data_IF_242817536195
#
_entry.id   IF_242817536195
#
_cell.length_a   1.000
_cell.length_b   1.000
_cell.length_c   1.000
_cell.angle_alpha   90.00
_cell.angle_beta   90.00
_cell.angle_gamma   90.00
#
_symmetry.space_group_name_H-M   'P 1'
#
loop_
_entity.id
_entity.type
_entity.pdbx_description
1 polymer ?
#
# COMPACT_ATOMS: atom_id res chain seq x y z
N UNK A 1 -18.12 -11.52 15.17
CA UNK A 1 -18.82 -11.66 16.52
C UNK A 1 -17.79 -12.50 17.45
N UNK A 2 -17.72 -11.76 18.56
CA UNK A 2 -17.16 -12.53 19.88
C UNK A 2 -18.13 -13.06 21.32
N UNK A 3 -17.79 -13.41 22.00
CA UNK A 3 -19.05 -13.97 23.43
C UNK A 3 -18.72 -12.31 23.85
N UNK A 4 -19.86 -12.17 24.22
CA UNK A 4 -20.47 -11.41 25.20
C UNK A 4 -20.03 -11.67 26.83
N UNK A 5 -19.56 -12.62 27.05
CA UNK A 5 -19.29 -13.03 28.47
C UNK A 5 -20.07 -12.69 29.53
N UNK A 6 -21.90 -12.58 29.25
CA UNK A 6 -22.86 -12.09 30.13
C UNK A 6 -23.00 -13.62 30.65
N UNK A 7 -23.25 -13.55 32.04
CA UNK A 7 -23.59 -15.02 32.71
C UNK A 7 -24.55 -15.18 32.72
N UNK A 8 -25.67 -14.10 32.92
CA UNK A 8 -27.40 -14.07 32.81
C UNK A 8 -27.53 -14.50 31.05
N UNK A 9 -27.09 -14.15 30.02
CA UNK A 9 -26.92 -14.42 29.02
C UNK A 9 -25.89 -15.09 27.98
N UNK A 10 -25.79 -16.64 28.22
CA UNK A 10 -24.23 -16.98 28.06
C UNK A 10 -24.27 -17.30 26.49
N UNK A 11 -25.34 -16.93 26.28
CA UNK A 11 -25.25 -17.10 24.42
C UNK A 11 -24.99 -15.67 23.17
N UNK A 12 -25.05 -14.77 24.22
CA UNK A 12 -25.51 -13.41 23.79
C UNK A 12 -23.66 -13.35 23.09
N UNK A 13 -24.00 -12.43 22.04
CA UNK A 13 -22.58 -12.17 21.23
C UNK A 13 -22.50 -10.82 21.11
N UNK A 14 -20.99 -10.26 20.63
CA UNK A 14 -20.95 -8.82 20.26
C UNK A 14 -20.16 -8.45 19.16
N UNK A 15 -20.28 -7.18 18.42
CA UNK A 15 -19.53 -7.32 17.62
C UNK A 15 -18.11 -6.76 18.01
N UNK A 16 -16.83 -7.11 17.54
CA UNK A 16 -15.69 -6.80 17.86
C UNK A 16 -15.01 -6.42 16.66
N UNK A 17 -14.01 -5.27 16.95
CA UNK A 17 -13.19 -5.18 15.15
C UNK A 17 -11.89 -5.99 15.87
N UNK A 18 -11.04 -5.97 14.33
CA UNK A 18 -10.24 -6.23 14.47
C UNK A 18 -9.53 -5.12 13.45
N UNK A 19 -8.65 -3.93 14.18
CA UNK A 19 -8.32 -3.01 13.64
C UNK A 19 -7.47 -3.39 12.41
N UNK A 20 -6.61 -4.01 12.64
CA UNK A 20 -5.24 -4.74 12.11
C UNK A 20 -5.88 -5.12 10.68
N UNK A 21 -7.11 -5.45 10.43
CA UNK A 21 -7.47 -6.08 9.08
C UNK A 21 -8.62 -5.08 9.23
N UNK A 22 -9.04 -3.82 9.60
CA UNK A 22 -9.77 -3.20 8.99
C UNK A 22 -9.15 -2.44 8.43
N UNK A 23 -9.91 -2.09 6.69
CA UNK A 23 -9.77 -1.59 5.67
C UNK A 23 -10.05 0.33 5.37
N UNK A 24 -10.93 0.36 6.59
CA UNK A 24 -11.71 1.71 6.14
C UNK A 24 -12.82 1.98 5.38
N UNK A 25 -12.88 0.65 4.76
CA UNK A 25 -14.24 0.93 3.70
C UNK A 25 -15.68 1.31 4.24
N UNK A 26 -16.07 0.84 5.36
CA UNK A 26 -17.38 1.52 5.62
C UNK A 26 -18.54 0.89 5.24
N UNK A 27 -18.04 0.02 4.51
CA UNK A 27 -19.33 -1.45 4.01
C UNK A 27 -20.02 -1.80 5.29
N UNK A 28 -19.28 -2.57 6.41
CA UNK A 28 -19.78 -2.46 7.60
C UNK A 28 -20.93 -1.81 8.36
N UNK A 29 -20.72 -0.17 7.63
CA UNK A 29 -20.95 0.53 9.09
C UNK A 29 -22.75 0.85 8.21
N UNK A 30 -22.81 1.07 6.77
CA UNK A 30 -23.72 1.05 5.98
C UNK A 30 -24.91 -0.04 5.82
N UNK A 31 -23.72 -1.46 6.09
CA UNK A 31 -25.33 -2.64 6.90
C UNK A 31 -25.53 -2.44 7.90
N UNK A 32 -25.68 -1.98 9.01
CA UNK A 32 -25.47 -2.28 10.10
C UNK A 32 -26.90 -1.39 10.12
N UNK A 33 -28.21 -2.38 10.16
CA UNK A 33 -29.17 -2.41 10.84
C UNK A 33 -29.68 -1.74 11.74
N UNK A 34 -28.91 -1.54 13.25
CA UNK A 34 -28.98 -1.42 14.43
C UNK A 34 -28.46 0.09 14.69
N UNK A 35 -28.00 0.79 13.78
CA UNK A 35 -26.52 1.92 14.06
C UNK A 35 -25.50 1.71 14.97
N UNK A 36 -25.35 0.89 15.19
CA UNK A 36 -24.59 0.19 16.63
C UNK A 36 -23.04 0.26 16.10
N UNK A 37 -22.39 1.36 14.62
CA UNK A 37 -21.29 1.21 14.36
C UNK A 37 -20.93 2.70 13.55
N UNK A 38 -19.96 2.87 14.20
CA UNK A 38 -19.62 4.14 13.32
C UNK A 38 -18.20 4.06 12.52
N UNK A 39 -17.81 4.77 11.57
CA UNK A 39 -16.52 4.91 10.73
C UNK A 39 -15.76 6.20 10.94
N UNK A 40 -14.49 5.93 11.90
CA UNK A 40 -13.75 7.14 12.54
C UNK A 40 -12.43 7.08 11.74
N UNK A 41 -11.85 8.39 11.26
CA UNK A 41 -11.12 8.48 10.48
C UNK A 41 -9.97 8.10 11.06
N UNK A 42 -8.72 7.64 10.63
CA UNK A 42 -7.70 6.97 11.20
C UNK A 42 -6.86 8.35 11.22
N UNK A 43 -5.78 8.36 12.42
CA UNK A 43 -4.67 9.46 12.42
C UNK A 43 -3.97 9.23 11.20
N UNK A 44 -3.67 8.14 10.72
CA UNK A 44 -2.53 7.70 9.93
C UNK A 44 -3.09 8.04 8.50
N UNK A 45 -2.64 9.04 7.94
CA UNK A 45 -3.43 8.97 6.00
C UNK A 45 -2.46 7.96 5.41
N UNK A 46 -3.00 7.12 5.00
CA UNK A 46 -2.19 6.18 4.40
C UNK A 46 -2.06 6.54 2.67
N UNK A 47 -1.05 7.48 1.97
CA UNK A 47 -1.08 7.77 0.76
C UNK A 47 -1.41 6.68 -0.39
N UNK A 48 -2.46 6.92 -0.48
CA UNK A 48 -3.10 6.02 -1.69
C UNK A 48 -2.17 6.19 -3.19
N UNK A 49 -1.59 5.45 -4.16
CA UNK A 49 -0.71 5.97 -4.67
C UNK A 49 -1.56 6.96 -6.03
N UNK A 50 -1.57 8.04 -6.36
CA UNK A 50 -1.55 8.75 -7.15
C UNK A 50 -2.34 8.43 -8.51
N UNK A 51 -1.94 7.27 -9.38
CA UNK A 51 -2.16 6.90 -10.61
C UNK A 51 -1.92 5.44 -10.50
N UNK A 52 -2.26 4.79 -11.98
CA UNK A 52 -2.10 3.61 -12.10
C UNK A 52 -0.69 2.77 -12.03
N UNK A 53 0.14 3.61 -12.60
CA UNK A 53 1.64 3.74 -13.27
C UNK A 53 2.19 3.63 -11.02
N UNK A 54 2.12 4.56 -10.59
CA UNK A 54 2.34 4.76 -9.19
C UNK A 54 2.10 3.37 -8.55
N UNK A 55 0.89 2.69 -8.75
CA UNK A 55 0.01 1.72 -7.73
C UNK A 55 1.17 0.79 -8.26
N UNK A 56 1.12 0.55 -9.74
CA UNK A 56 2.03 -1.04 -9.88
C UNK A 56 3.49 -0.80 -9.98
N UNK A 57 4.23 0.19 -9.55
CA UNK A 57 5.49 0.24 -9.39
C UNK A 57 5.95 -0.02 -7.97
N UNK A 58 4.66 0.54 -6.97
CA UNK A 58 5.07 0.92 -5.49
C UNK A 58 4.68 -0.93 -5.07
N UNK A 59 3.30 -1.66 -5.87
CA UNK A 59 2.90 -3.27 -5.69
C UNK A 59 4.22 -4.53 -6.28
N UNK A 60 4.79 -3.65 -7.13
CA UNK A 60 5.77 -4.78 -7.50
C UNK A 60 7.92 -4.32 -6.34
N UNK A 61 7.60 -3.19 -6.05
CA UNK A 61 8.51 -2.78 -4.90
C UNK A 61 8.38 -3.53 -4.01
N UNK A 62 6.95 -3.80 -3.13
CA UNK A 62 6.80 -4.29 -1.96
C UNK A 62 6.76 -5.92 -1.90
N UNK A 63 6.45 -6.60 -3.25
CA UNK A 63 6.41 -7.89 -3.78
C UNK A 63 7.99 -8.51 -3.76
N UNK A 64 8.59 -7.23 -4.13
CA UNK A 64 10.32 -7.74 -4.87
C UNK A 64 10.24 -8.30 -6.26
N UNK A 65 9.23 -8.02 -6.97
CA UNK A 65 9.08 -8.10 -8.35
C UNK A 65 9.19 -6.74 -9.60
N UNK A 66 10.15 -5.62 -8.86
CA UNK A 66 10.25 -4.27 -9.53
C UNK A 66 10.93 -5.16 -10.81
N UNK A 67 11.98 -6.02 -10.64
CA UNK A 67 12.70 -6.60 -12.03
C UNK A 67 12.14 -6.82 -13.02
N UNK A 68 10.56 -7.77 -12.74
CA UNK A 68 9.56 -8.11 -13.72
C UNK A 68 9.08 -7.03 -14.59
N UNK A 69 8.54 -5.88 -13.61
CA UNK A 69 8.01 -4.83 -14.13
C UNK A 69 8.91 -4.03 -15.22
N UNK A 70 10.00 -4.13 -14.83
CA UNK A 70 11.12 -3.22 -16.08
C UNK A 70 11.10 -4.08 -17.08
N UNK A 71 11.58 -5.65 -16.75
CA UNK A 71 12.68 -6.56 -17.64
C UNK A 71 11.48 -7.18 -18.91
N UNK A 72 10.31 -7.63 -17.93
CA UNK A 72 9.66 -8.63 -18.56
C UNK A 72 8.58 -7.79 -19.28
N UNK A 73 8.27 -6.63 -19.25
CA UNK A 73 6.77 -6.26 -19.64
C UNK A 73 7.22 -4.66 -20.45
N UNK A 74 8.52 -5.18 -21.52
CA UNK A 74 8.99 -4.04 -22.29
C UNK A 74 9.29 -2.70 -21.95
N UNK A 75 9.07 -2.18 -20.73
CA UNK A 75 9.47 -0.88 -19.95
C UNK A 75 10.52 -0.46 -20.87
N UNK A 76 11.67 -1.39 -20.85
CA UNK A 76 12.88 -0.74 -21.70
C UNK A 76 12.38 -0.45 -22.85
N UNK A 77 11.81 -0.52 -23.80
CA UNK A 77 11.40 -0.47 -25.10
C UNK A 77 10.78 0.62 -25.66
N UNK A 78 10.06 1.52 -24.49
CA UNK A 78 9.17 2.67 -23.90
C UNK A 78 10.24 3.55 -23.23
N UNK A 79 11.54 4.39 -23.45
CA UNK A 79 11.51 5.85 -22.96
C UNK A 79 10.67 6.32 -21.87
N UNK A 80 9.19 6.61 -22.59
CA UNK A 80 8.02 7.11 -21.44
C UNK A 80 7.89 6.12 -20.74
N UNK A 81 7.74 4.95 -20.70
CA UNK A 81 7.23 4.11 -19.66
C UNK A 81 8.40 3.90 -18.81
N UNK A 82 9.87 3.80 -19.16
CA UNK A 82 10.72 3.67 -18.26
C UNK A 82 11.10 5.29 -17.58
N UNK A 83 10.59 6.25 -18.08
CA UNK A 83 10.70 8.20 -17.28
C UNK A 83 9.37 7.85 -16.32
N UNK A 84 8.52 7.22 -16.53
CA UNK A 84 7.19 6.68 -15.70
C UNK A 84 7.49 6.04 -14.44
N UNK A 85 8.22 5.05 -14.75
CA UNK A 85 8.67 4.31 -13.58
C UNK A 85 10.25 4.83 -12.71
N UNK A 86 10.92 5.36 -13.45
CA UNK A 86 11.89 6.32 -12.61
C UNK A 86 11.53 7.28 -12.34
N UNK A 87 10.08 8.21 -12.50
CA UNK A 87 9.67 9.15 -11.48
C UNK A 87 8.74 8.70 -10.82
N UNK A 88 8.24 7.66 -10.70
CA UNK A 88 7.85 7.03 -9.17
C UNK A 88 8.71 6.99 -8.55
N UNK A 89 9.76 6.10 -8.66
CA UNK A 89 11.04 5.57 -7.89
C UNK A 89 11.64 6.76 -7.19
N UNK A 90 12.03 7.86 -8.01
CA UNK A 90 12.35 9.06 -7.15
C UNK A 90 11.91 10.13 -6.77
N UNK A 91 10.00 9.38 -6.27
CA UNK A 91 8.93 10.52 -5.74
C UNK A 91 9.07 9.55 -4.26
N UNK A 92 9.12 8.71 -4.07
CA UNK A 92 9.40 7.83 -3.33
C UNK A 92 9.87 8.31 -1.77
N UNK A 93 9.04 8.16 -0.56
CA UNK A 93 10.33 7.90 0.65
C UNK A 93 11.53 7.41 0.49
N UNK A 94 13.04 7.93 1.41
CA UNK A 94 13.89 7.28 1.16
C UNK A 94 13.89 5.64 1.41
N UNK A 95 13.23 5.14 2.34
CA UNK A 95 13.26 3.58 2.54
C UNK A 95 12.73 2.92 0.99
N UNK A 96 11.85 3.22 0.65
CA UNK A 96 11.25 3.09 -0.74
C UNK A 96 12.63 2.74 -2.12
N UNK A 97 13.43 3.87 -1.84
CA UNK A 97 14.36 4.06 -2.97
C UNK A 97 15.40 3.14 -2.35
N UNK A 98 15.48 2.94 -1.27
CA UNK A 98 16.87 2.25 -0.93
C UNK A 98 16.12 0.83 -1.24
N UNK A 99 15.25 0.00 -0.80
CA UNK A 99 14.86 -0.92 -1.46
C UNK A 99 14.70 -0.84 -3.09
N UNK A 100 13.98 -0.25 -3.97
CA UNK A 100 13.91 -0.49 -4.88
C UNK A 100 15.61 -0.21 -5.78
N UNK A 101 16.50 0.11 -5.08
CA UNK A 101 17.63 -0.31 -5.34
C UNK A 101 18.41 -1.41 -5.09
N UNK A 102 18.05 -1.94 -4.30
CA UNK A 102 18.46 -2.97 -3.91
C UNK A 102 18.07 -3.99 -4.91
N UNK A 103 16.71 -4.06 -5.23
CA UNK A 103 16.05 -5.20 -5.61
C UNK A 103 16.61 -5.27 -7.36
N UNK A 104 17.25 -4.09 -7.83
CA UNK A 104 17.28 -3.68 -9.02
C UNK A 104 18.88 -3.83 -9.27
N UNK A 105 19.74 -3.55 -8.40
CA UNK A 105 21.43 -3.35 -7.92
C UNK A 105 22.31 -2.66 -9.47
N UNK A 106 21.17 -1.11 -9.71
CA UNK A 106 22.47 -0.58 -10.38
C UNK A 106 22.37 0.30 -10.33
N UNK A 107 23.84 0.49 -10.65
CA UNK A 107 24.96 1.41 -10.58
C UNK A 107 24.53 2.94 -10.74
N UNK A 108 23.08 2.46 -12.30
CA UNK A 108 23.18 3.93 -13.11
C UNK A 108 21.72 4.47 -11.72
N UNK A 109 20.71 3.62 -11.51
CA UNK A 109 19.57 4.02 -10.49
C UNK A 109 20.28 4.71 -9.33
N UNK A 110 21.51 3.81 -8.35
CA UNK A 110 21.92 4.31 -7.18
C UNK A 110 22.83 6.01 -7.38
N UNK A 111 22.88 6.02 -8.62
CA UNK A 111 23.80 7.58 -8.61
C UNK A 111 22.81 8.53 -9.05
N UNK A 112 21.20 8.19 -9.73
CA UNK A 112 20.44 8.84 -9.45
C UNK A 112 19.57 9.09 -8.69
N UNK A 113 19.94 8.56 -7.76
CA UNK A 113 18.96 8.48 -6.14
C UNK A 113 19.97 9.62 -5.31
N UNK A 114 21.40 9.42 -5.66
CA UNK A 114 21.89 10.19 -4.53
C UNK A 114 22.33 11.55 -5.62
N UNK A 115 22.31 11.90 -6.68
CA UNK A 115 21.65 13.11 -7.25
C UNK A 115 20.42 13.91 -7.14
N UNK A 116 19.55 13.01 -6.26
CA UNK A 116 18.45 13.96 -5.86
C UNK A 116 18.36 14.05 -4.62
N UNK A 117 19.11 13.13 -3.88
CA UNK A 117 18.93 13.46 -2.37
C UNK A 117 19.72 14.50 -1.64
N UNK A 118 20.21 15.38 -2.38
CA UNK A 118 21.50 16.67 -2.59
C UNK A 118 20.68 18.12 -3.44
#
# INVERSE_FOLDING_TARGET
LVSANNPHKPRMKVARLNEDLCLGCGVCVRSCDKDSMSLESRPQRVLTPMNGAHRAVVMAIERGKLQNLIFDNRVLWSHRAMAGVLGVILKMPPIKRVLASKQLKSRYLESLINYVEH
#
